data_IF_883474346847
#
_entry.id   IF_883474346847
#
_cell.length_a   1.000
_cell.length_b   1.000
_cell.length_c   1.000
_cell.angle_alpha   90.00
_cell.angle_beta   90.00
_cell.angle_gamma   90.00
#
_symmetry.space_group_name_H-M   'P 1'
#
loop_
_entity.id
_entity.type
_entity.pdbx_description
1 polymer ?
#
# COMPACT_ATOMS: atom_id res chain seq x y z
N UNK A 1 4.69 3.28 -10.55
CA UNK A 1 5.91 2.43 -10.13
C UNK A 1 7.13 2.66 -10.05
N UNK A 2 8.05 2.14 -10.01
CA UNK A 2 9.38 1.73 -10.06
C UNK A 2 10.05 3.24 -9.36
N UNK A 3 9.43 3.82 -8.51
CA UNK A 3 10.23 4.98 -7.58
C UNK A 3 10.01 6.10 -8.49
N UNK A 4 9.39 6.45 -10.00
CA UNK A 4 9.65 7.02 -10.35
C UNK A 4 8.44 7.58 -11.03
N UNK A 5 7.34 6.89 -10.94
CA UNK A 5 5.93 7.10 -11.77
C UNK A 5 5.24 7.95 -10.93
N UNK A 6 4.25 8.86 -11.05
CA UNK A 6 3.61 9.95 -10.50
C UNK A 6 2.07 9.35 -9.12
N UNK A 7 2.64 8.27 -8.62
CA UNK A 7 1.79 8.04 -7.32
C UNK A 7 2.71 8.22 -6.27
N UNK A 8 1.94 8.13 -5.30
CA UNK A 8 2.19 8.77 -3.82
C UNK A 8 1.66 8.03 -2.77
N UNK A 9 1.88 7.53 -1.63
CA UNK A 9 1.39 6.64 -0.79
C UNK A 9 2.03 7.86 0.21
N UNK A 10 1.02 8.24 1.43
CA UNK A 10 1.46 9.13 2.63
C UNK A 10 0.98 8.82 3.59
N UNK A 11 1.93 8.72 4.28
CA UNK A 11 1.13 7.91 6.29
C UNK A 11 0.26 9.46 6.54
N UNK A 12 -0.44 9.56 7.12
CA UNK A 12 -1.70 10.28 7.76
C UNK A 12 -1.94 9.75 9.28
N UNK A 13 -1.10 8.58 9.61
CA UNK A 13 -1.17 7.82 11.07
C UNK A 13 -0.54 8.39 12.62
N UNK A 14 -1.42 8.41 13.33
CA UNK A 14 -0.97 9.18 14.69
C UNK A 14 -0.56 8.03 15.37
N UNK A 15 0.53 8.10 16.01
CA UNK A 15 0.64 6.74 17.39
C UNK A 15 0.68 5.11 16.95
N UNK A 16 0.72 5.09 15.26
CA UNK A 16 1.36 3.89 15.60
C UNK A 16 2.38 3.23 15.76
N UNK A 17 2.75 2.06 16.64
CA UNK A 17 3.61 1.34 17.47
C UNK A 17 4.28 0.68 16.13
N UNK A 18 5.45 0.93 15.81
CA UNK A 18 6.38 -0.74 15.51
C UNK A 18 6.06 -0.37 13.83
N UNK A 19 5.64 1.05 13.38
CA UNK A 19 5.37 1.41 11.55
C UNK A 19 6.42 1.62 10.81
N UNK A 20 7.69 2.20 11.30
CA UNK A 20 9.16 1.85 10.96
C UNK A 20 9.72 0.36 10.12
N UNK A 21 8.77 -0.29 11.11
CA UNK A 21 9.24 -2.30 10.78
C UNK A 21 8.51 -2.62 9.53
N UNK A 22 7.46 -2.31 9.18
CA UNK A 22 6.61 -2.52 8.38
C UNK A 22 6.68 -1.85 6.82
N UNK A 23 7.51 -0.67 7.30
CA UNK A 23 7.93 0.32 6.17
C UNK A 23 8.23 -0.01 4.55
N UNK A 24 8.95 -1.05 4.42
CA UNK A 24 9.75 -1.98 3.30
C UNK A 24 8.77 -2.63 2.86
N UNK A 25 7.92 -3.55 3.15
CA UNK A 25 6.93 -4.23 3.00
C UNK A 25 5.91 -3.30 2.83
N UNK A 26 5.10 -2.15 2.96
CA UNK A 26 4.14 -1.19 2.50
C UNK A 26 4.80 -0.88 1.32
N UNK A 27 5.95 -0.32 1.07
CA UNK A 27 6.35 -0.05 -0.28
C UNK A 27 6.24 -0.89 -0.97
N UNK A 28 6.49 -1.71 -0.96
CA UNK A 28 6.83 -3.32 -1.52
C UNK A 28 5.87 -3.74 -2.37
N UNK A 29 4.55 -3.09 -1.61
CA UNK A 29 2.98 -3.71 -1.82
C UNK A 29 2.38 -2.97 -2.73
N UNK A 30 2.91 -1.24 -2.24
CA UNK A 30 2.46 -0.18 -3.08
C UNK A 30 3.57 -0.21 -4.70
N UNK A 31 4.36 -0.61 -4.96
CA UNK A 31 5.03 -0.63 -5.76
C UNK A 31 4.82 -2.15 -6.63
N UNK A 32 4.33 -2.88 -6.27
CA UNK A 32 3.33 -4.18 -6.92
C UNK A 32 1.76 -3.60 -7.28
N UNK A 33 1.21 -2.86 -6.66
CA UNK A 33 -0.19 -2.25 -6.69
C UNK A 33 0.14 -1.68 -8.01
N UNK A 34 0.76 -0.45 -7.71
CA UNK A 34 0.88 0.79 -8.81
C UNK A 34 1.61 0.21 -10.48
N UNK A 35 2.27 -1.27 -10.07
CA UNK A 35 2.63 -2.45 -11.46
C UNK A 35 1.48 -2.48 -11.98
N UNK A 36 1.15 -3.23 -11.44
CA UNK A 36 -0.35 -4.08 -11.70
C UNK A 36 -1.61 -3.23 -11.04
N UNK A 37 -2.26 -2.52 -12.19
CA UNK A 37 -3.15 -1.59 -11.58
C UNK A 37 -4.90 -2.95 -11.40
N UNK A 38 -5.65 -2.37 -10.60
CA UNK A 38 -6.64 -3.74 -10.47
C UNK A 38 -7.76 -3.88 -11.19
N UNK A 39 -8.06 -3.04 -12.43
CA UNK A 39 -8.40 -3.11 -13.48
C UNK A 39 -8.44 -3.60 -14.91
N UNK A 40 -7.08 -3.60 -15.12
CA UNK A 40 -6.20 -4.16 -16.12
C UNK A 40 -4.96 -4.99 -16.41
N UNK A 41 -4.26 -4.95 -14.81
CA UNK A 41 -2.83 -5.02 -14.67
C UNK A 41 -2.30 -3.52 -15.06
N UNK A 42 -2.53 -2.82 -15.49
CA UNK A 42 -1.84 -1.92 -16.31
C UNK A 42 -1.11 -0.86 -15.09
N UNK A 43 -0.12 -0.15 -15.30
CA UNK A 43 0.90 0.92 -14.70
C UNK A 43 -0.29 1.60 -14.35
N UNK A 44 -0.61 2.42 -12.75
CA UNK A 44 -1.33 3.15 -12.15
C UNK A 44 -0.41 4.51 -12.56
N UNK A 45 -1.39 5.61 -12.79
CA UNK A 45 -0.94 7.07 -12.86
C UNK A 45 -1.71 8.01 -12.24
N UNK A 46 -1.49 9.07 -11.41
CA UNK A 46 -1.63 10.08 -10.80
C UNK A 46 -2.30 9.85 -9.44
N UNK A 47 -1.67 8.47 -8.54
CA UNK A 47 -3.06 8.14 -7.89
C UNK A 47 -2.21 8.77 -6.50
N UNK A 48 -2.59 9.51 -5.72
CA UNK A 48 -2.09 9.23 -4.24
C UNK A 48 -3.09 8.46 -3.34
N UNK A 49 -2.30 7.77 -2.22
CA UNK A 49 -2.73 6.79 -1.40
C UNK A 49 -2.44 7.61 0.17
N UNK A 50 -3.62 8.00 1.07
CA UNK A 50 -3.17 8.16 2.47
C UNK A 50 -3.50 7.05 3.28
N UNK A 51 -2.46 6.69 4.53
CA UNK A 51 -2.73 5.44 5.14
C UNK A 51 -3.04 6.14 6.55
N UNK A 52 -4.47 6.00 7.05
CA UNK A 52 -4.74 6.70 8.31
C UNK A 52 -4.85 5.93 9.45
N UNK A 53 -4.96 4.45 9.21
CA UNK A 53 -4.35 3.82 10.07
C UNK A 53 -3.91 2.73 10.02
N UNK A 54 -3.26 1.59 10.84
CA UNK A 54 -2.83 0.44 11.21
C UNK A 54 -2.35 -0.15 12.15
N UNK A 55 -3.41 -1.06 12.40
CA UNK A 55 -2.97 -2.12 13.50
C UNK A 55 -2.50 -3.24 13.43
N UNK A 56 -1.31 -3.64 14.32
CA UNK A 56 -0.09 -4.25 13.99
C UNK A 56 -0.26 -5.26 14.91
N UNK A 57 -0.10 -6.85 15.07
CA UNK A 57 -0.07 -7.96 16.07
C UNK A 57 1.69 -7.22 16.85
N UNK A 58 1.48 -7.87 18.44
CA UNK A 58 2.35 -7.61 19.31
C UNK A 58 4.12 -8.30 19.00
N UNK A 59 3.73 -9.30 18.36
CA UNK A 59 4.90 -10.03 18.42
C UNK A 59 5.78 -9.72 16.74
N UNK A 60 6.89 -9.74 16.63
CA UNK A 60 7.37 -9.39 15.19
C UNK A 60 7.45 -10.01 14.24
N UNK A 61 7.40 -11.62 14.17
CA UNK A 61 7.23 -13.11 13.81
C UNK A 61 6.05 -12.77 12.65
N UNK A 62 4.67 -12.04 13.34
CA UNK A 62 3.55 -11.91 12.34
C UNK A 62 3.35 -10.77 11.91
N UNK A 63 4.73 -10.09 11.64
CA UNK A 63 4.44 -8.51 10.94
C UNK A 63 5.44 -8.71 9.39
N UNK A 64 5.71 -10.27 8.99
CA UNK A 64 6.85 -10.16 7.81
C UNK A 64 6.13 -9.90 6.64
N UNK A 65 7.43 -9.54 5.61
CA UNK A 65 6.75 -9.23 4.35
C UNK A 65 5.60 -10.43 3.85
N UNK A 66 5.89 -11.30 3.89
CA UNK A 66 4.81 -12.40 3.62
C UNK A 66 2.96 -11.87 4.23
N UNK A 67 2.93 -11.46 5.07
CA UNK A 67 1.74 -11.08 5.34
C UNK A 67 1.48 -9.85 5.33
N UNK A 68 2.16 -8.52 5.66
CA UNK A 68 2.37 -7.03 5.18
C UNK A 68 1.60 -6.79 3.75
N UNK A 69 2.55 -7.55 2.82
CA UNK A 69 2.77 -6.99 1.62
C UNK A 69 1.18 -7.62 0.67
N UNK A 70 0.53 -8.53 0.70
CA UNK A 70 -0.61 -8.97 0.55
C UNK A 70 -1.59 -7.96 0.80
N UNK A 71 -1.74 -7.66 2.17
CA UNK A 71 -2.53 -7.14 2.87
C UNK A 71 -2.54 -5.42 2.46
N UNK A 72 -1.39 -4.90 1.83
CA UNK A 72 -1.65 -3.47 1.71
C UNK A 72 -1.77 -3.74 -0.09
N UNK A 73 -1.30 -4.86 -0.34
CA UNK A 73 -1.77 -4.67 -1.65
C UNK A 73 -3.48 -4.87 -2.25
N UNK A 74 -4.30 -5.78 -1.33
CA UNK A 74 -5.65 -5.71 -1.15
C UNK A 74 -6.14 -4.22 -0.42
N UNK A 75 -5.90 -3.78 0.46
CA UNK A 75 -6.36 -2.46 0.69
C UNK A 75 -6.23 -1.26 -0.05
N UNK A 76 -5.09 -1.10 -1.19
CA UNK A 76 -5.13 -0.47 -1.89
C UNK A 76 -6.05 -0.70 -3.15
N UNK A 77 -6.28 -1.74 -3.88
CA UNK A 77 -7.22 -2.28 -4.48
C UNK A 77 -8.78 -1.99 -4.06
N UNK A 78 -8.91 -2.27 -3.23
CA UNK A 78 -9.92 -1.67 -2.44
C UNK A 78 -10.52 -0.14 -2.46
N UNK A 79 -9.30 0.05 -2.51
CA UNK A 79 -9.38 1.91 -2.16
C UNK A 79 -9.31 2.44 -3.85
N UNK A 80 -8.92 1.77 -4.77
CA UNK A 80 -9.05 2.10 -5.91
C UNK A 80 -10.78 2.00 -6.37
N UNK A 81 -10.74 1.16 -6.37
CA UNK A 81 -12.37 0.71 -6.60
C UNK A 81 -13.25 1.48 -6.07
N UNK A 82 -13.32 1.78 -4.78
CA UNK A 82 -14.31 2.90 -4.34
C UNK A 82 -14.20 4.19 -4.63
N UNK A 83 -12.52 4.66 -5.18
CA UNK A 83 -12.51 5.99 -6.26
C UNK A 83 -13.08 6.03 -7.39
N UNK A 84 -13.70 5.24 -8.04
CA UNK A 84 -14.40 4.71 -9.33
C UNK A 84 -13.23 5.32 -10.16
N UNK A 85 -12.28 4.35 -10.59
CA UNK A 85 -10.81 4.56 -11.37
C UNK A 85 -11.29 4.57 -12.93
N UNK A 86 -10.96 5.36 -13.53
CA UNK A 86 -10.49 5.10 -15.48
C UNK A 86 -9.64 4.64 -15.71
N UNK A 87 -9.77 4.35 -17.41
CA UNK A 87 -8.41 3.89 -18.28
C UNK A 87 -8.72 5.36 -19.13
#
# INVERSE_FOLDING_TARGET
PEGTGPNILVDCSKGVQYLNEIKDSVVAGFQWAAKEGVMAEENLRGVRFNIYDVTLHTDAIHRGGGQIIPTTRRCLYACLLTAQPRL
#
